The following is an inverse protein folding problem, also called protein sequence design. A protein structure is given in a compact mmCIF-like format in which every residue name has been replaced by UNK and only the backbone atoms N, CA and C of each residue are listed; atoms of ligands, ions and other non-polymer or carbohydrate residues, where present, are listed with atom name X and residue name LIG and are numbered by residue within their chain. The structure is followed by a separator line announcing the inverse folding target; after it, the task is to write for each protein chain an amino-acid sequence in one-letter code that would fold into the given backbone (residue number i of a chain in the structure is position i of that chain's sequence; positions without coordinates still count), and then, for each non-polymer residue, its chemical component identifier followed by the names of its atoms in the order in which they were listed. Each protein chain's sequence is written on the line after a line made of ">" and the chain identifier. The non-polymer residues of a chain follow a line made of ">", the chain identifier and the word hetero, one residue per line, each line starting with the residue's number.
data_IF_392782890323
#
_entry.id   IF_392782890323
#
_cell.length_a   1.000
_cell.length_b   1.000
_cell.length_c   1.000
_cell.angle_alpha   90.00
_cell.angle_beta   90.00
_cell.angle_gamma   90.00
#
_symmetry.space_group_name_H-M   'P 1'
#
loop_
_entity.id
_entity.type
_entity.pdbx_description
1 polymer ?
#
# COMPACT_ATOMS: atom_id res chain seq x y z
N UNK A 1 27.62 -24.78 -10.61
CA UNK A 1 26.41 -23.63 -11.21
C UNK A 1 24.92 -24.45 -10.66
N UNK A 2 25.29 -25.84 -11.84
CA UNK A 2 24.00 -26.86 -11.79
C UNK A 2 23.27 -27.37 -10.27
N UNK A 3 23.62 -27.35 -9.49
CA UNK A 3 23.21 -28.03 -8.43
C UNK A 3 22.15 -26.86 -7.88
N UNK A 4 23.19 -25.72 -7.71
CA UNK A 4 21.69 -24.42 -7.23
C UNK A 4 20.42 -24.31 -8.34
N UNK A 5 20.61 -24.52 -9.50
CA UNK A 5 19.53 -24.42 -10.66
C UNK A 5 18.83 -25.63 -10.22
N UNK A 6 19.06 -26.92 -10.03
CA UNK A 6 18.34 -28.22 -9.59
C UNK A 6 17.32 -27.91 -8.23
N UNK A 7 18.18 -27.37 -7.02
CA UNK A 7 18.13 -27.07 -6.19
C UNK A 7 16.84 -25.82 -6.04
N UNK A 8 16.52 -24.83 -6.72
CA UNK A 8 15.76 -24.38 -7.00
C UNK A 8 14.67 -24.34 -7.90
N UNK A 9 14.92 -25.14 -8.30
CA UNK A 9 13.77 -26.09 -9.07
C UNK A 9 12.80 -26.94 -8.15
N UNK A 10 13.48 -27.85 -7.11
CA UNK A 10 12.84 -28.83 -6.47
C UNK A 10 12.28 -28.02 -5.37
N UNK A 11 12.96 -27.36 -4.52
CA UNK A 11 12.81 -26.29 -3.33
C UNK A 11 12.86 -25.22 -3.24
N UNK A 12 11.67 -24.63 -2.55
CA UNK A 12 11.90 -23.13 -1.88
C UNK A 12 13.43 -23.27 -1.06
N UNK A 13 14.02 -21.91 -1.27
CA UNK A 13 15.20 -21.72 -0.02
C UNK A 13 14.50 -21.68 1.00
N UNK A 14 15.97 -22.43 2.25
CA UNK A 14 15.10 -22.28 3.31
C UNK A 14 14.73 -21.22 4.29
N UNK A 15 15.24 -19.97 3.55
CA UNK A 15 14.37 -18.93 4.15
C UNK A 15 13.27 -18.28 3.77
N UNK A 16 12.63 -19.16 2.31
CA UNK A 16 11.43 -18.52 2.25
C UNK A 16 10.54 -19.78 2.72
N UNK A 17 11.02 -20.82 2.78
CA UNK A 17 10.46 -21.99 3.85
C UNK A 17 10.08 -21.41 5.35
N UNK A 18 10.87 -21.01 5.68
CA UNK A 18 10.88 -20.39 7.32
C UNK A 18 9.62 -19.43 7.26
N UNK A 19 10.16 -18.33 5.95
CA UNK A 19 8.75 -16.80 6.02
C UNK A 19 7.64 -17.50 5.80
N UNK A 20 7.29 -18.61 4.76
CA UNK A 20 5.55 -18.60 4.56
C UNK A 20 5.50 -19.56 5.76
N UNK A 21 6.10 -20.40 6.94
CA UNK A 21 5.78 -21.25 7.76
C UNK A 21 5.39 -20.16 8.97
N UNK A 22 5.89 -18.94 9.15
CA UNK A 22 5.65 -18.05 10.00
C UNK A 22 4.81 -16.70 9.52
N UNK A 23 4.41 -16.95 8.22
CA UNK A 23 3.37 -16.14 7.92
C UNK A 23 3.72 -14.98 7.98
N UNK A 24 5.38 -14.35 7.88
CA UNK A 24 5.78 -12.99 8.27
C UNK A 24 5.21 -11.88 6.55
N UNK A 25 4.87 -11.04 6.77
CA UNK A 25 4.40 -9.96 5.73
C UNK A 25 5.45 -9.71 4.90
N UNK A 26 5.62 -10.67 3.80
CA UNK A 26 7.05 -10.21 2.83
C UNK A 26 6.50 -10.04 1.90
N UNK A 27 6.79 -8.82 0.87
CA UNK A 27 6.58 -9.30 -0.63
C UNK A 27 7.16 -10.07 -1.42
N UNK A 28 7.13 -10.73 -1.37
CA UNK A 28 7.19 -12.17 -2.69
C UNK A 28 7.86 -11.24 -3.89
N UNK A 29 9.21 -11.89 -4.45
CA UNK A 29 9.23 -11.09 -5.69
C UNK A 29 8.78 -11.76 -6.56
N UNK A 30 7.81 -10.73 -7.28
CA UNK A 30 6.77 -10.97 -8.29
C UNK A 30 7.35 -11.50 -9.75
N UNK A 31 7.10 -12.92 -10.00
CA UNK A 31 7.77 -13.48 -11.28
C UNK A 31 6.65 -12.75 -12.48
N UNK A 32 7.55 -12.25 -13.96
CA UNK A 32 6.05 -11.66 -14.10
C UNK A 32 5.36 -12.88 -14.96
N UNK A 33 5.45 -14.15 -14.64
CA UNK A 33 4.28 -14.73 -15.47
C UNK A 33 3.48 -14.94 -14.39
N UNK A 34 3.37 -14.58 -13.17
CA UNK A 34 2.11 -14.99 -11.78
C UNK A 34 1.11 -14.19 -13.00
N UNK A 35 0.11 -14.67 -13.54
CA UNK A 35 -1.65 -13.65 -13.45
C UNK A 35 -1.91 -12.76 -12.29
N UNK A 36 -1.97 -13.32 -11.58
CA UNK A 36 -1.95 -12.68 -10.35
C UNK A 36 -1.53 -10.99 -10.41
N UNK A 37 -0.04 -10.78 -10.89
CA UNK A 37 0.42 -9.87 -10.77
C UNK A 37 -0.03 -8.51 -11.63
N UNK A 38 -0.14 -8.80 -12.58
CA UNK A 38 -0.90 -8.00 -13.86
C UNK A 38 -2.61 -7.71 -13.51
N UNK A 39 -2.86 -8.41 -12.35
CA UNK A 39 -4.56 -8.48 -12.17
C UNK A 39 -4.76 -7.69 -10.49
N UNK A 40 -3.67 -7.10 -9.69
CA UNK A 40 -3.85 -6.82 -8.80
C UNK A 40 -3.31 -5.39 -9.07
N UNK A 41 -4.32 -4.35 -9.02
CA UNK A 41 -4.33 -3.05 -9.07
C UNK A 41 -4.05 -1.77 -8.01
N UNK A 42 -3.50 -1.14 -7.85
CA UNK A 42 -3.16 -0.46 -6.79
C UNK A 42 -4.49 0.26 -6.34
N UNK A 43 -5.48 0.77 -7.02
CA UNK A 43 -7.25 1.12 -6.46
C UNK A 43 -7.72 -0.30 -5.54
N UNK A 44 -7.41 -1.16 -5.64
CA UNK A 44 -7.86 -2.34 -4.93
C UNK A 44 -7.41 -2.41 -3.33
N UNK A 45 -5.89 -1.98 -3.37
CA UNK A 45 -5.27 -2.03 -2.18
C UNK A 45 -5.00 -0.83 -1.44
N UNK A 46 -5.07 0.37 -1.80
CA UNK A 46 -5.06 1.81 -1.80
C UNK A 46 -6.58 1.75 -0.74
N UNK A 47 -6.12 2.21 0.92
CA UNK A 47 -7.67 3.32 1.49
C UNK A 47 -7.60 4.27 0.78
N UNK A 48 -8.64 4.09 1.02
CA UNK A 48 -9.90 5.45 0.39
C UNK A 48 -10.01 6.78 1.15
N UNK A 49 -10.31 6.15 2.52
CA UNK A 49 -10.73 7.28 3.97
C UNK A 49 -9.22 7.70 4.06
N UNK A 50 -9.11 8.76 3.73
CA UNK A 50 -8.18 9.45 3.89
C UNK A 50 -8.23 10.92 4.50
N UNK A 51 -8.11 11.10 5.90
CA UNK A 51 -8.28 12.75 6.44
C UNK A 51 -7.23 13.65 6.07
N UNK A 52 -7.46 14.64 5.48
CA UNK A 52 -6.64 15.30 4.67
C UNK A 52 -6.31 17.37 5.21
N UNK A 53 -5.21 17.80 5.16
CA UNK A 53 -5.25 19.60 5.70
C UNK A 53 -4.91 20.47 5.10
N UNK A 54 -5.91 20.93 4.80
CA UNK A 54 -6.01 22.21 3.78
C UNK A 54 -5.54 23.60 4.43
N UNK A 55 -5.07 24.29 3.63
CA UNK A 55 -4.65 25.95 3.79
C UNK A 55 -5.48 26.34 4.22
N UNK A 56 -7.06 26.35 4.20
CA UNK A 56 -7.82 26.91 4.99
C UNK A 56 -8.46 26.56 6.01
N UNK A 57 -8.18 25.42 6.50
CA UNK A 57 -8.57 24.84 7.87
C UNK A 57 -7.88 25.61 9.28
N UNK A 58 -8.86 25.58 9.97
CA UNK A 58 -8.81 26.20 11.06
C UNK A 58 -7.80 25.46 12.51
N UNK A 59 -6.99 25.96 13.15
CA UNK A 59 -6.18 25.45 13.96
C UNK A 59 -6.95 24.59 15.21
N UNK A 60 -8.18 24.96 15.32
CA UNK A 60 -9.35 24.55 16.61
C UNK A 60 -10.02 22.61 15.07
N UNK A 61 -10.06 23.18 14.15
CA UNK A 61 -10.25 21.75 13.38
C UNK A 61 -9.47 20.96 13.14
N UNK A 62 -8.29 21.47 13.28
CA UNK A 62 -6.95 20.56 12.81
C UNK A 62 -6.30 20.05 13.94
N UNK A 63 -6.85 20.38 15.69
CA UNK A 63 -6.87 20.11 16.82
C UNK A 63 -7.55 18.99 17.02
N UNK A 64 -9.07 18.98 16.56
CA UNK A 64 -10.00 17.98 16.45
C UNK A 64 -9.31 16.96 15.51
N UNK A 65 -9.02 16.88 14.21
CA UNK A 65 -8.52 15.78 13.46
C UNK A 65 -7.20 15.16 14.35
N UNK A 66 -6.11 15.87 15.09
CA UNK A 66 -5.21 15.06 15.32
C UNK A 66 -6.14 14.12 16.74
N UNK A 67 -6.87 14.57 17.43
CA UNK A 67 -7.18 13.93 18.81
C UNK A 67 -8.35 12.80 18.39
N UNK A 68 -8.73 12.80 17.26
CA UNK A 68 -9.71 11.41 16.57
C UNK A 68 -9.04 10.93 15.55
N UNK A 69 -8.18 11.22 15.25
CA UNK A 69 -6.86 9.97 14.59
C UNK A 69 -5.82 10.08 15.27
N UNK A 70 -5.45 9.62 16.32
CA UNK A 70 -3.96 8.95 16.99
C UNK A 70 -3.49 7.72 16.43
N UNK A 71 -4.00 7.47 15.32
CA UNK A 71 -2.95 5.81 14.80
C UNK A 71 -2.36 6.66 13.62
N UNK A 72 -2.68 7.90 13.05
CA UNK A 72 -2.01 8.46 12.32
C UNK A 72 -1.03 9.03 11.84
N UNK A 73 0.47 8.42 11.69
CA UNK A 73 1.52 9.24 11.63
C UNK A 73 1.86 10.73 10.91
N UNK A 74 1.10 10.44 9.72
CA UNK A 74 1.65 11.79 8.62
C UNK A 74 -0.13 12.03 8.39
N UNK A 75 0.00 13.28 7.76
CA UNK A 75 -1.50 13.94 6.97
C UNK A 75 -1.03 14.30 5.26
N UNK A 76 -1.33 14.34 4.46
CA UNK A 76 -1.82 14.73 3.65
C UNK A 76 -1.91 16.02 3.37
N UNK A 77 -1.01 17.20 3.30
CA UNK A 77 -1.37 18.10 2.86
C UNK A 77 -1.86 18.80 2.07
N UNK A 78 -2.93 19.13 1.54
CA UNK A 78 -3.74 19.73 0.20
C UNK A 78 -3.96 20.83 0.05
N UNK A 79 -3.24 21.73 -0.98
CA UNK A 79 -3.54 22.91 -0.89
C UNK A 79 -5.00 23.61 -1.88
N UNK A 80 -5.51 22.96 -2.39
CA UNK A 80 -6.66 22.87 -3.30
C UNK A 80 -8.01 21.67 -3.26
N UNK A 81 -8.98 21.62 -2.58
CA UNK A 81 -9.56 20.78 -2.11
C UNK A 81 -10.78 20.17 -3.17
N UNK A 82 -10.65 20.76 -4.42
CA UNK A 82 -10.88 20.31 -6.00
C UNK A 82 -10.00 19.42 -6.59
N UNK A 83 -9.10 19.44 -6.41
CA UNK A 83 -7.73 18.75 -7.02
C UNK A 83 -7.84 17.60 -6.42
N UNK A 84 -7.99 17.10 -5.39
CA UNK A 84 -8.01 16.04 -4.46
C UNK A 84 -9.29 15.52 -4.92
N UNK A 85 -10.27 15.81 -4.23
CA UNK A 85 -11.95 15.30 -5.03
C UNK A 85 -11.21 14.76 -6.42
N UNK A 86 -11.06 16.14 -7.44
CA UNK A 86 -10.91 15.34 -8.90
C UNK A 86 -10.21 14.16 -9.59
N UNK A 87 -9.18 13.72 -8.72
CA UNK A 87 -8.37 12.39 -9.06
C UNK A 87 -8.98 11.48 -8.61
N UNK A 88 -9.60 11.36 -7.45
CA UNK A 88 -10.48 10.34 -6.98
C UNK A 88 -12.16 9.87 -7.78
N UNK A 89 -12.87 10.82 -8.48
CA UNK A 89 -14.37 10.69 -9.10
C UNK A 89 -13.57 10.84 -10.22
N UNK A 90 -12.89 11.05 -11.34
CA UNK A 90 -12.25 11.02 -12.60
C UNK A 90 -11.48 9.30 -13.27
N UNK A 91 -11.67 8.80 -12.09
CA UNK A 91 -10.95 7.35 -12.30
C UNK A 91 -11.86 6.19 -11.86
N UNK A 92 -13.50 6.38 -11.46
CA UNK A 92 -14.20 5.70 -11.89
C UNK A 92 -14.66 5.42 -13.06
N UNK A 93 -13.85 5.19 -14.23
CA UNK A 93 -14.58 4.70 -15.68
C UNK A 93 -13.83 2.94 -16.14
#
# INVERSE_FOLDING_TARGET
>A
MIGNAICSFLQPSIYESIINIQGYPYLTDLPPSRVSVHTMKVEKVMVKDIVFITRDTTYMELREILLETPNLRSYPFVTDKSKFSGIYQNRKV
#
